data_IF_399103479174
#
_entry.id   IF_399103479174
#
_cell.length_a   1.000
_cell.length_b   1.000
_cell.length_c   1.000
_cell.angle_alpha   90.00
_cell.angle_beta   90.00
_cell.angle_gamma   90.00
#
_symmetry.space_group_name_H-M   'P 1'
#
loop_
_entity.id
_entity.type
_entity.pdbx_description
1 polymer ?
#
# COMPACT_ATOMS: atom_id res chain seq x y z
N UNK A 1 -22.21 -39.13 7.88
CA UNK A 1 -22.06 -38.45 9.37
C UNK A 1 -20.63 -38.10 10.08
N UNK A 2 -19.43 -39.28 10.24
CA UNK A 2 -18.61 -38.87 10.48
C UNK A 2 -17.51 -37.42 9.55
N UNK A 3 -17.87 -37.47 8.69
CA UNK A 3 -17.29 -35.99 8.11
C UNK A 3 -17.83 -35.10 8.43
N UNK A 4 -18.98 -34.82 8.83
CA UNK A 4 -19.89 -34.02 9.35
C UNK A 4 -19.53 -33.69 11.01
N UNK A 5 -19.31 -34.50 11.54
CA UNK A 5 -18.83 -34.49 12.93
C UNK A 5 -17.18 -33.39 13.15
N UNK A 6 -16.42 -34.06 12.08
CA UNK A 6 -14.96 -33.65 11.90
C UNK A 6 -15.19 -32.05 11.58
N UNK A 7 -16.31 -31.95 10.82
CA UNK A 7 -16.07 -30.56 10.31
C UNK A 7 -16.87 -29.04 11.33
N UNK A 8 -17.77 -30.02 12.01
CA UNK A 8 -18.23 -29.31 13.34
C UNK A 8 -17.26 -29.32 14.31
N UNK A 9 -16.35 -30.31 14.71
CA UNK A 9 -15.79 -30.10 15.99
C UNK A 9 -14.37 -29.03 15.22
N UNK A 10 -14.18 -28.83 14.36
CA UNK A 10 -13.13 -27.69 13.59
C UNK A 10 -13.40 -26.75 13.93
N UNK A 11 -14.71 -26.84 13.37
CA UNK A 11 -15.16 -25.36 13.74
C UNK A 11 -15.37 -24.73 14.75
N UNK A 12 -16.50 -26.00 16.06
CA UNK A 12 -15.79 -25.27 17.21
C UNK A 12 -14.55 -24.85 17.51
N UNK A 13 -13.69 -25.45 17.53
CA UNK A 13 -12.25 -25.12 17.79
C UNK A 13 -12.24 -23.77 17.06
N UNK A 14 -12.56 -23.66 16.11
CA UNK A 14 -12.06 -22.43 14.94
C UNK A 14 -12.70 -21.23 16.12
N UNK A 15 -14.07 -21.41 15.89
CA UNK A 15 -14.88 -20.12 16.22
C UNK A 15 -15.22 -20.11 18.30
N UNK A 16 -15.26 -20.70 18.69
CA UNK A 16 -15.33 -20.93 20.09
C UNK A 16 -13.88 -20.94 20.68
N UNK A 17 -13.10 -21.88 20.65
CA UNK A 17 -11.80 -21.91 21.30
C UNK A 17 -11.32 -21.18 21.18
N UNK A 18 -10.82 -20.45 19.73
CA UNK A 18 -9.91 -19.61 19.39
C UNK A 18 -10.22 -18.11 18.60
N UNK A 19 -11.98 -18.61 19.14
CA UNK A 19 -12.72 -17.46 18.49
C UNK A 19 -12.75 -16.34 18.72
N UNK A 20 -12.30 -15.56 20.00
CA UNK A 20 -11.72 -14.25 20.44
C UNK A 20 -10.12 -13.68 20.03
N UNK A 21 -9.10 -14.45 19.72
CA UNK A 21 -8.04 -14.47 19.09
C UNK A 21 -8.63 -14.15 17.55
N UNK A 22 -8.89 -14.92 16.81
CA UNK A 22 -9.07 -14.58 15.70
C UNK A 22 -10.49 -13.24 15.22
N UNK A 23 -11.38 -13.31 16.15
CA UNK A 23 -11.61 -11.60 15.86
C UNK A 23 -10.93 -10.28 16.46
N UNK A 24 -10.03 -10.66 17.34
CA UNK A 24 -8.59 -9.73 17.20
C UNK A 24 -8.11 -9.49 16.38
N UNK A 25 -7.89 -10.21 15.52
CA UNK A 25 -6.41 -10.42 14.28
C UNK A 25 -8.00 -9.74 13.04
N UNK A 26 -9.07 -10.10 13.20
CA UNK A 26 -10.09 -9.70 12.16
C UNK A 26 -10.22 -7.93 12.59
N UNK A 27 -10.06 -7.48 13.30
CA UNK A 27 -10.48 -6.16 13.98
C UNK A 27 -9.28 -5.52 13.49
N UNK A 28 -7.97 -5.96 13.87
CA UNK A 28 -6.66 -5.13 13.22
C UNK A 28 -6.55 -5.36 11.73
N UNK A 29 -7.15 -6.03 11.26
CA UNK A 29 -7.04 -6.35 9.49
C UNK A 29 -8.04 -5.16 8.80
N UNK A 30 -9.32 -5.13 9.47
CA UNK A 30 -10.13 -4.18 9.17
C UNK A 30 -9.90 -2.98 9.26
N UNK A 31 -9.39 -2.49 10.42
CA UNK A 31 -9.17 -0.95 10.91
C UNK A 31 -7.63 -0.61 11.49
N UNK A 32 -6.92 -0.43 10.09
CA UNK A 32 -5.67 -0.20 9.72
C UNK A 32 -5.57 1.70 9.92
N UNK A 33 -5.12 1.67 10.99
CA UNK A 33 -4.67 3.35 11.53
C UNK A 33 -3.63 4.06 10.49
N UNK A 34 -3.85 4.76 9.79
CA UNK A 34 -2.86 5.41 8.79
C UNK A 34 -2.48 6.91 9.79
N UNK A 35 -1.70 7.02 10.33
CA UNK A 35 -0.96 8.19 10.99
C UNK A 35 -0.49 9.06 9.60
N UNK A 36 -1.11 10.05 9.39
CA UNK A 36 -0.55 10.91 8.23
C UNK A 36 0.23 12.00 8.56
N UNK A 37 1.30 11.77 8.08
CA UNK A 37 2.31 12.98 8.74
C UNK A 37 2.15 13.94 7.57
N UNK A 38 2.67 15.11 8.87
CA UNK A 38 2.46 16.45 8.45
C UNK A 38 3.39 17.10 7.10
N UNK A 39 3.24 17.89 6.20
CA UNK A 39 4.28 18.10 5.52
C UNK A 39 5.31 18.69 6.29
N UNK A 40 6.81 19.02 5.69
CA UNK A 40 7.68 19.65 6.61
C UNK A 40 7.74 21.06 6.33
N UNK A 41 7.91 22.14 7.45
CA UNK A 41 8.11 23.14 6.95
C UNK A 41 9.16 23.83 5.77
N UNK A 42 9.41 24.68 4.99
CA UNK A 42 10.52 25.00 4.14
C UNK A 42 11.58 25.82 5.08
N UNK A 43 12.55 25.67 4.74
CA UNK A 43 13.65 26.18 5.49
C UNK A 43 14.41 27.50 4.48
N UNK A 44 14.61 28.53 4.91
CA UNK A 44 15.03 29.78 4.57
C UNK A 44 16.50 30.17 5.19
N UNK A 45 17.19 30.58 4.49
CA UNK A 45 18.56 31.65 5.08
C UNK A 45 17.99 32.72 5.96
N UNK A 46 19.02 33.95 6.14
CA UNK A 46 18.52 35.22 6.75
C UNK A 46 18.08 36.49 5.62
N UNK A 47 18.25 35.83 4.61
CA UNK A 47 17.72 36.53 3.32
C UNK A 47 16.53 35.97 2.86
N UNK A 48 16.12 35.37 3.00
CA UNK A 48 14.24 34.93 3.02
C UNK A 48 14.58 33.69 1.78
N UNK A 49 16.25 33.07 1.58
CA UNK A 49 16.47 32.74 0.28
C UNK A 49 16.09 30.94 0.78
N UNK A 50 15.28 30.50 -0.37
CA UNK A 50 15.04 29.11 -0.18
C UNK A 50 16.43 28.05 0.13
N UNK A 51 16.76 27.07 1.17
CA UNK A 51 17.56 26.32 0.86
C UNK A 51 16.87 24.81 0.92
N UNK A 52 15.92 24.48 1.89
CA UNK A 52 14.91 23.32 1.46
C UNK A 52 13.92 23.58 1.66
N UNK A 53 13.24 22.65 0.18
CA UNK A 53 11.46 22.89 0.10
C UNK A 53 11.07 21.84 -0.23
N UNK A 54 9.17 21.84 -0.43
CA UNK A 54 9.12 20.33 -0.96
C UNK A 54 8.50 20.69 -1.90
N UNK A 55 9.24 19.59 -2.78
CA UNK A 55 8.77 19.53 -4.29
C UNK A 55 7.37 18.26 -4.37
N UNK A 56 6.49 18.57 -4.69
CA UNK A 56 5.72 17.53 -5.48
C UNK A 56 6.71 16.44 -6.07
N UNK A 57 6.64 15.21 -6.31
CA UNK A 57 6.84 14.16 -7.11
C UNK A 57 5.76 13.73 -7.64
N UNK A 58 5.34 13.18 -8.74
CA UNK A 58 4.73 12.42 -9.58
C UNK A 58 5.15 10.64 -9.70
N UNK A 59 4.94 9.84 -9.16
CA UNK A 59 5.43 8.37 -9.10
C UNK A 59 4.45 7.50 -9.93
N UNK A 60 5.37 6.84 -10.83
CA UNK A 60 4.03 5.92 -11.27
C UNK A 60 4.53 4.27 -11.20
N UNK A 61 3.97 3.73 -10.61
CA UNK A 61 4.17 2.54 -9.90
C UNK A 61 3.15 1.06 -10.85
N UNK A 62 4.42 0.61 -11.34
CA UNK A 62 3.42 -1.00 -12.01
C UNK A 62 3.76 -2.06 -11.35
N UNK A 63 2.62 -3.27 -11.27
CA UNK A 63 2.97 -4.21 -10.53
C UNK A 63 3.31 -5.15 -12.14
N UNK A 64 4.56 -5.95 -12.23
CA UNK A 64 4.85 -6.72 -13.57
C UNK A 64 3.94 -7.89 -13.76
N UNK A 65 2.97 -8.90 -12.93
CA UNK A 65 2.07 -9.68 -12.91
C UNK A 65 0.89 -9.71 -13.36
N UNK A 66 0.75 -8.12 -13.52
CA UNK A 66 -0.71 -7.12 -14.05
C UNK A 66 -0.36 -7.04 -15.46
N UNK A 67 0.84 -6.84 -16.28
CA UNK A 67 1.21 -6.33 -17.07
C UNK A 67 0.97 -7.54 -18.47
N UNK A 68 0.16 -6.87 -19.30
CA UNK A 68 -0.25 -8.61 -20.52
C UNK A 68 0.53 -8.19 -21.47
N UNK A 69 1.08 -6.83 -22.04
CA UNK A 69 2.42 -6.29 -23.16
C UNK A 69 2.67 -5.58 -22.19
N UNK A 70 4.17 -5.78 -22.08
CA UNK A 70 5.61 -5.29 -21.81
C UNK A 70 5.51 -3.91 -22.87
N UNK A 71 5.63 -4.44 -24.63
CA UNK A 71 6.20 -3.55 -25.28
C UNK A 71 4.89 -2.06 -25.72
N UNK A 72 4.17 -2.94 -25.71
CA UNK A 72 2.63 -1.57 -25.97
C UNK A 72 2.88 -0.29 -24.92
N UNK A 73 2.95 -0.91 -23.62
CA UNK A 73 3.45 -0.37 -22.10
C UNK A 73 4.60 0.56 -22.38
N UNK A 74 5.18 0.26 -22.64
CA UNK A 74 6.83 0.82 -22.97
C UNK A 74 6.63 1.74 -24.06
N UNK A 75 5.83 1.53 -24.96
CA UNK A 75 6.01 2.38 -26.28
C UNK A 75 4.53 3.97 -26.17
N UNK A 76 3.52 3.38 -25.13
CA UNK A 76 2.84 3.93 -24.23
C UNK A 76 3.40 5.52 -23.42
N UNK A 77 4.37 4.67 -22.68
CA UNK A 77 5.19 5.54 -21.87
C UNK A 77 5.99 6.32 -22.27
N UNK A 78 6.74 5.87 -23.56
CA UNK A 78 7.55 6.64 -24.20
C UNK A 78 6.68 7.85 -24.83
N UNK A 79 6.00 8.00 -25.40
CA UNK A 79 5.22 8.69 -26.36
C UNK A 79 4.20 10.06 -25.12
N UNK A 80 3.78 9.53 -24.10
CA UNK A 80 2.77 9.96 -23.41
C UNK A 80 3.75 10.71 -22.02
N UNK A 81 4.85 9.85 -21.35
CA UNK A 81 5.27 10.82 -20.29
C UNK A 81 6.80 11.57 -20.86
N UNK A 82 7.19 12.85 -20.31
CA UNK A 82 8.16 13.23 -20.54
C UNK A 82 9.54 12.61 -19.82
N UNK A 83 10.44 12.20 -20.14
CA UNK A 83 11.61 11.52 -19.61
C UNK A 83 12.34 12.38 -18.95
N UNK A 84 12.16 12.07 -17.62
CA UNK A 84 12.60 12.59 -16.52
C UNK A 84 14.05 13.25 -17.11
N UNK A 85 14.52 14.40 -16.81
CA UNK A 85 16.47 14.05 -16.67
C UNK A 85 16.88 13.28 -15.75
N UNK A 86 17.96 12.15 -15.84
CA UNK A 86 18.25 11.48 -15.26
C UNK A 86 19.24 13.09 -14.36
N UNK A 87 18.75 12.87 -12.88
CA UNK A 87 19.95 13.14 -11.73
C UNK A 87 21.03 12.14 -12.13
#
# INVERSE_FOLDING_TARGET
>A
LGLYLLIIFTLYKIQILNGEKYAEIAQNNFVRLKKIKPVRGEIYDRNYEPIAVNKPSRNLYMTPGKIEDKKALINFLATNFPKTPEE
#
